data_IF_515260225024
#
_entry.id   IF_515260225024
#
_cell.length_a   1.000
_cell.length_b   1.000
_cell.length_c   1.000
_cell.angle_alpha   90.00
_cell.angle_beta   90.00
_cell.angle_gamma   90.00
#
_symmetry.space_group_name_H-M   'P 1'
#
loop_
_entity.id
_entity.type
_entity.pdbx_description
1 polymer ?
#
# COMPACT_ATOMS: atom_id res chain seq x y z
N UNK A 1 14.46 18.69 6.62
CA UNK A 1 15.37 20.11 7.13
C UNK A 1 14.57 20.67 6.60
N UNK A 2 13.69 22.03 7.38
CA UNK A 2 13.00 23.29 7.19
C UNK A 2 11.49 22.89 6.60
N UNK A 3 10.82 22.07 6.92
CA UNK A 3 9.28 21.97 7.00
C UNK A 3 8.31 22.74 8.07
N UNK A 4 7.66 23.33 7.86
CA UNK A 4 6.95 23.37 6.83
C UNK A 4 6.68 24.16 5.46
N UNK A 5 7.27 25.45 5.79
CA UNK A 5 7.44 26.24 4.49
C UNK A 5 8.76 26.28 4.34
N UNK A 6 9.59 25.70 3.89
CA UNK A 6 11.24 25.82 3.53
C UNK A 6 11.65 24.73 2.96
N UNK A 7 12.13 25.75 1.95
CA UNK A 7 12.98 24.67 0.71
C UNK A 7 14.60 24.15 1.60
N UNK A 8 15.13 23.09 1.35
CA UNK A 8 16.35 22.53 1.31
C UNK A 8 17.01 22.36 -0.13
N UNK A 9 17.93 23.19 -0.59
CA UNK A 9 18.82 22.27 -1.61
C UNK A 9 19.72 22.21 -1.48
N UNK A 10 19.93 20.81 -1.91
CA UNK A 10 21.35 19.65 -1.57
C UNK A 10 22.37 20.35 -2.88
N UNK A 11 23.21 20.85 -2.57
CA UNK A 11 24.25 20.88 -3.79
C UNK A 11 25.51 19.61 -3.83
N UNK A 12 25.43 19.41 -5.03
CA UNK A 12 26.51 17.94 -5.41
C UNK A 12 28.02 17.94 -4.53
N UNK A 13 28.67 19.03 -4.35
CA UNK A 13 29.77 18.82 -3.55
C UNK A 13 29.28 18.64 -1.85
N UNK A 14 28.25 18.58 -1.35
CA UNK A 14 27.84 18.74 -0.26
C UNK A 14 26.64 17.55 0.42
N UNK A 15 26.27 17.12 -0.53
CA UNK A 15 25.52 16.06 0.08
C UNK A 15 26.24 14.39 0.82
N UNK A 16 27.55 14.85 0.59
CA UNK A 16 28.12 13.59 1.74
C UNK A 16 27.93 13.68 3.15
N UNK A 17 27.75 14.57 3.54
CA UNK A 17 28.32 15.39 4.77
C UNK A 17 26.41 15.84 5.32
N UNK A 18 25.97 15.55 4.50
CA UNK A 18 24.43 15.65 4.73
C UNK A 18 23.77 14.18 5.20
N UNK A 19 24.13 13.50 3.90
CA UNK A 19 23.65 12.14 4.14
C UNK A 19 24.23 11.39 5.46
N UNK A 20 25.48 11.86 5.43
CA UNK A 20 26.44 10.81 6.20
C UNK A 20 25.65 11.18 7.96
N UNK A 21 25.26 12.18 8.36
CA UNK A 21 24.21 12.68 9.55
C UNK A 21 23.20 12.14 9.55
N UNK A 22 22.30 11.40 8.48
CA UNK A 22 20.84 11.07 8.51
C UNK A 22 20.92 9.73 8.81
N UNK A 23 20.10 9.36 10.50
CA UNK A 23 19.41 8.15 10.69
C UNK A 23 19.06 7.29 9.72
N UNK A 24 19.60 5.97 9.86
CA UNK A 24 19.43 4.98 8.85
C UNK A 24 17.89 4.48 8.42
N UNK A 25 17.20 4.65 9.66
CA UNK A 25 15.68 4.61 9.25
C UNK A 25 14.83 5.72 8.69
N UNK A 26 15.15 6.96 8.58
CA UNK A 26 15.31 8.17 7.66
C UNK A 26 15.71 8.21 6.06
N UNK A 27 15.96 6.67 5.77
CA UNK A 27 16.45 6.69 4.20
C UNK A 27 15.35 6.17 3.54
N UNK A 28 15.13 6.56 2.49
CA UNK A 28 14.09 6.19 1.48
C UNK A 28 14.23 4.57 1.54
N UNK A 29 13.37 3.90 1.67
CA UNK A 29 12.91 2.23 1.84
C UNK A 29 13.64 1.53 2.84
N UNK A 30 14.24 2.06 4.37
CA UNK A 30 14.78 1.70 5.20
C UNK A 30 13.40 1.94 6.89
N UNK A 31 12.50 2.16 5.97
CA UNK A 31 11.54 2.46 7.29
C UNK A 31 11.25 0.81 7.71
N UNK A 32 10.52 0.60 8.84
CA UNK A 32 9.77 -0.43 9.41
C UNK A 32 10.76 -1.68 9.78
N UNK A 33 10.82 -2.61 9.22
CA UNK A 33 11.29 -3.92 9.87
C UNK A 33 12.79 -4.02 9.18
N UNK A 34 12.76 -3.83 7.44
CA UNK A 34 14.01 -3.54 7.15
C UNK A 34 15.18 -2.88 7.66
N UNK A 35 14.65 -1.17 7.95
CA UNK A 35 15.40 -0.80 9.08
C UNK A 35 16.12 -1.24 9.96
N UNK A 36 15.22 -1.70 10.58
CA UNK A 36 15.98 -2.27 12.27
C UNK A 36 16.30 -3.15 11.69
N UNK A 37 16.60 -4.17 10.42
CA UNK A 37 17.22 -5.18 10.70
C UNK A 37 18.42 -5.06 10.17
N UNK A 38 18.45 -3.90 9.27
CA UNK A 38 19.93 -3.51 8.84
C UNK A 38 20.75 -2.98 9.92
N UNK A 39 20.18 -2.00 10.50
CA UNK A 39 20.47 -1.26 12.38
C UNK A 39 20.77 -2.82 12.80
N UNK A 40 20.54 -3.97 13.10
CA UNK A 40 20.68 -4.83 13.96
C UNK A 40 21.69 -5.51 13.31
N UNK A 41 21.82 -6.25 12.28
CA UNK A 41 22.80 -6.79 11.61
C UNK A 41 24.13 -6.24 11.49
N UNK A 42 24.13 -4.95 11.00
CA UNK A 42 25.14 -4.35 10.56
C UNK A 42 25.70 -3.23 11.67
N UNK A 43 24.91 -3.23 12.95
CA UNK A 43 25.17 -1.92 14.18
C UNK A 43 25.43 -0.64 14.31
N UNK A 44 24.28 -0.34 12.58
CA UNK A 44 24.57 1.27 12.43
C UNK A 44 23.88 1.77 12.83
N UNK A 45 23.82 3.29 12.96
CA UNK A 45 23.23 4.03 13.34
C UNK A 45 22.90 5.16 12.48
N UNK A 46 23.89 5.38 11.56
CA UNK A 46 24.06 6.55 10.72
C UNK A 46 24.17 6.07 8.93
N UNK A 47 23.70 7.15 8.24
CA UNK A 47 23.87 6.65 6.94
C UNK A 47 25.57 6.50 6.85
N UNK A 48 26.50 7.67 7.43
CA UNK A 48 28.02 7.50 7.31
C UNK A 48 28.27 5.89 7.94
N UNK A 49 28.03 5.44 8.96
CA UNK A 49 28.55 4.09 9.12
C UNK A 49 28.03 2.60 7.93
N UNK A 50 26.67 3.04 7.19
CA UNK A 50 26.26 2.17 6.29
C UNK A 50 27.20 2.59 5.47
N UNK A 51 27.99 3.50 5.10
CA UNK A 51 28.48 3.97 3.85
C UNK A 51 29.82 3.06 3.75
N UNK A 52 30.42 2.29 4.65
CA UNK A 52 31.36 1.46 4.87
C UNK A 52 31.44 0.21 4.14
N UNK A 53 30.30 -0.35 3.68
CA UNK A 53 29.90 -1.53 3.90
C UNK A 53 29.96 -1.58 1.55
N UNK A 54 30.88 -2.83 1.93
CA UNK A 54 30.89 -2.81 0.20
C UNK A 54 29.57 -3.48 -0.45
N UNK A 55 29.31 -3.16 -1.98
CA UNK A 55 27.98 -3.80 -2.28
C UNK A 55 27.80 -5.52 -2.07
N UNK A 56 28.79 -6.33 -2.35
CA UNK A 56 28.69 -7.55 -2.19
C UNK A 56 28.84 -8.01 -0.71
N UNK A 57 28.92 -6.57 0.18
CA UNK A 57 28.34 -7.25 2.13
C UNK A 57 27.01 -7.25 2.20
N UNK A 58 26.80 -5.86 1.66
CA UNK A 58 25.10 -5.60 1.66
C UNK A 58 24.26 -6.37 1.23
N UNK A 59 24.73 -7.00 -0.48
CA UNK A 59 24.38 -8.51 -0.85
C UNK A 59 23.92 -9.44 0.12
N UNK A 60 25.59 -9.97 0.65
CA UNK A 60 24.93 -11.29 1.18
C UNK A 60 24.50 -11.18 2.62
N UNK A 61 24.32 -10.35 3.22
CA UNK A 61 23.38 -10.05 4.30
C UNK A 61 21.66 -9.54 3.97
N UNK A 62 21.61 -9.48 3.29
CA UNK A 62 19.92 -8.68 3.01
C UNK A 62 19.71 -9.13 1.62
N UNK A 63 20.41 -9.88 0.59
CA UNK A 63 20.23 -10.44 -0.63
C UNK A 63 20.41 -9.82 -1.65
N UNK A 64 20.36 -10.12 -3.07
CA UNK A 64 20.96 -9.31 -4.31
C UNK A 64 20.09 -8.35 -4.36
N UNK A 65 18.56 -8.05 -4.22
CA UNK A 65 17.59 -6.99 -4.81
C UNK A 65 17.84 -5.88 -3.48
N UNK A 66 17.61 -6.49 -2.02
CA UNK A 66 17.92 -5.40 -1.00
C UNK A 66 18.56 -5.23 -0.54
N UNK A 67 20.09 -5.34 -0.81
CA UNK A 67 21.30 -5.21 -0.85
C UNK A 67 22.12 -4.31 -1.66
N UNK A 68 21.95 -4.48 -2.97
CA UNK A 68 21.97 -3.44 -3.88
C UNK A 68 21.81 -2.23 -3.62
N UNK A 69 20.05 -2.24 -3.78
CA UNK A 69 18.99 -1.20 -3.33
C UNK A 69 19.88 -0.35 -2.20
N UNK A 70 20.20 -0.81 -0.89
CA UNK A 70 20.95 -0.33 0.12
C UNK A 70 21.98 0.19 -0.17
N UNK A 71 23.14 -0.21 -1.02
CA UNK A 71 24.39 0.46 -1.71
C UNK A 71 24.28 1.57 -2.40
N UNK A 72 22.76 1.72 -3.60
CA UNK A 72 22.80 2.82 -4.19
C UNK A 72 22.15 4.14 -3.27
N UNK A 73 21.09 3.05 -2.51
CA UNK A 73 20.33 5.10 -2.17
C UNK A 73 21.53 5.68 -1.06
N UNK A 74 22.09 4.58 0.22
CA UNK A 74 22.74 5.11 1.15
C UNK A 74 23.66 6.30 0.39
N UNK A 75 24.58 6.50 -1.18
CA UNK A 75 25.09 6.80 -1.72
C UNK A 75 24.25 7.98 -2.57
N UNK A 76 23.01 8.13 -1.97
CA UNK A 76 22.59 9.31 -2.71
C UNK A 76 22.56 9.17 -4.41
N UNK A 77 22.19 7.71 -4.58
CA UNK A 77 22.29 7.47 -6.08
C UNK A 77 20.26 7.01 -6.29
N UNK A 78 19.85 7.81 -7.71
CA UNK A 78 18.60 7.19 -7.92
C UNK A 78 18.90 6.91 -9.75
N UNK A 79 18.22 5.10 -9.56
CA UNK A 79 18.07 5.32 -10.71
C UNK A 79 16.62 4.84 -10.94
N UNK A 80 15.53 5.38 -10.51
CA UNK A 80 14.15 5.44 -11.07
C UNK A 80 13.83 6.63 -12.02
N UNK A 81 13.38 5.85 -13.24
CA UNK A 81 13.05 6.91 -13.89
C UNK A 81 11.91 7.70 -13.15
N UNK A 82 11.64 8.78 -13.53
CA UNK A 82 10.47 9.52 -13.02
C UNK A 82 9.21 9.31 -14.08
N UNK A 83 8.16 7.96 -13.62
CA UNK A 83 7.27 7.90 -14.21
C UNK A 83 6.15 8.65 -13.89
N UNK A 84 5.79 9.17 -15.03
CA UNK A 84 4.66 10.52 -15.48
C UNK A 84 3.26 9.64 -15.33
N UNK A 85 3.09 9.08 -13.83
CA UNK A 85 1.61 8.63 -13.01
C UNK A 85 0.98 9.56 -12.82
N UNK A 86 0.49 10.25 -13.54
CA UNK A 86 -0.92 11.61 -13.63
C UNK A 86 -1.92 10.78 -12.69
N UNK A 87 -2.41 9.58 -13.05
CA UNK A 87 -3.45 9.12 -12.35
C UNK A 87 -3.37 7.76 -11.34
N UNK A 88 -3.61 7.43 -10.39
CA UNK A 88 -3.81 6.48 -9.10
C UNK A 88 -4.13 5.11 -10.27
N UNK A 89 -3.11 4.18 -10.11
CA UNK A 89 -3.97 2.77 -11.08
C UNK A 89 -5.01 2.16 -10.30
N UNK A 90 -5.30 2.70 -9.30
CA UNK A 90 -6.50 1.86 -8.06
C UNK A 90 -7.62 3.02 -7.32
N UNK A 91 -9.07 2.26 -7.48
CA UNK A 91 -9.83 3.32 -7.03
C UNK A 91 -10.45 2.66 -5.89
N UNK A 92 -10.47 3.15 -4.77
CA UNK A 92 -10.45 2.43 -3.02
C UNK A 92 -11.11 3.35 -2.25
N UNK A 93 -12.19 2.60 -1.05
CA UNK A 93 -12.54 3.38 0.04
C UNK A 93 -12.47 2.08 1.38
N UNK A 94 -12.43 2.77 1.92
CA UNK A 94 -11.96 1.76 3.51
C UNK A 94 -13.17 2.29 4.15
N UNK A 95 -14.18 0.75 4.74
CA UNK A 95 -15.23 1.46 6.24
C UNK A 95 -15.49 0.85 6.86
N UNK A 96 -15.47 1.48 8.35
CA UNK A 96 -15.38 0.64 9.18
C UNK A 96 -16.94 -0.20 9.23
N UNK A 97 -16.33 -1.36 9.83
CA UNK A 97 -17.41 -1.97 10.17
C UNK A 97 -17.89 -2.09 11.91
N UNK A 98 -18.64 -1.75 12.25
CA UNK A 98 -19.37 -1.30 13.99
C UNK A 98 -20.29 -2.15 14.07
N UNK A 99 -20.60 -3.70 14.45
CA UNK A 99 -21.56 -4.51 14.56
C UNK A 99 -22.14 -5.16 13.62
N UNK A 100 -23.59 -5.48 13.23
CA UNK A 100 -23.72 -5.95 12.34
C UNK A 100 -23.55 -5.16 10.80
N UNK A 101 -23.69 -6.36 9.62
CA UNK A 101 -23.33 -6.05 8.34
C UNK A 101 -24.93 -5.76 7.98
N UNK A 102 -25.61 -4.72 7.37
CA UNK A 102 -27.06 -4.17 7.18
C UNK A 102 -26.84 -3.83 6.25
N UNK A 103 -28.21 -4.27 4.97
CA UNK A 103 -28.26 -3.50 4.29
C UNK A 103 -27.95 -2.13 3.70
N UNK A 104 -27.75 -1.04 4.85
CA UNK A 104 -27.53 0.17 5.12
C UNK A 104 -25.98 0.36 5.08
N UNK A 105 -25.36 -0.42 5.45
CA UNK A 105 -23.73 -0.15 5.26
C UNK A 105 -23.43 -1.12 3.72
N UNK A 106 -24.06 -1.73 3.02
CA UNK A 106 -23.85 -2.47 1.79
C UNK A 106 -24.40 -1.54 1.17
N UNK A 107 -25.49 -0.60 0.78
CA UNK A 107 -25.89 0.53 0.13
C UNK A 107 -25.09 1.66 -0.07
N UNK A 108 -24.30 2.28 1.30
CA UNK A 108 -23.23 3.05 1.71
C UNK A 108 -22.02 2.73 0.83
N UNK A 109 -21.61 1.68 0.98
CA UNK A 109 -20.28 0.83 0.07
C UNK A 109 -20.28 1.00 -1.27
N UNK A 110 -21.45 0.53 -1.44
CA UNK A 110 -22.04 0.66 -3.24
C UNK A 110 -22.12 1.79 -3.81
N UNK A 111 -22.72 3.02 -3.09
CA UNK A 111 -22.91 4.61 -3.46
C UNK A 111 -21.80 5.20 -3.45
N UNK A 112 -20.98 4.89 -2.49
CA UNK A 112 -19.83 5.89 -2.33
C UNK A 112 -18.48 5.59 -3.51
N UNK A 113 -18.15 3.74 -3.59
CA UNK A 113 -17.45 3.27 -4.86
C UNK A 113 -17.76 3.99 -5.72
N UNK A 114 -19.24 3.70 -6.43
CA UNK A 114 -20.15 3.83 -7.65
C UNK A 114 -19.86 5.25 -8.08
N UNK A 115 -20.06 6.19 -7.18
CA UNK A 115 -19.51 8.03 -7.33
C UNK A 115 -18.34 8.24 -7.38
N UNK A 116 -17.46 7.36 -7.07
CA UNK A 116 -15.67 7.17 -6.90
C UNK A 116 -15.31 6.87 -8.52
N UNK A 117 -15.64 6.00 -9.56
CA UNK A 117 -15.40 5.19 -10.45
C UNK A 117 -16.38 6.12 -11.77
N UNK A 118 -17.75 6.68 -11.37
CA UNK A 118 -17.71 7.46 -12.44
C UNK A 118 -16.99 8.68 -12.32
N UNK A 119 -16.56 9.06 -11.76
CA UNK A 119 -15.81 10.84 -11.41
C UNK A 119 -14.41 10.04 -12.11
N UNK A 120 -14.22 9.21 -12.35
CA UNK A 120 -12.81 8.38 -12.77
C UNK A 120 -13.09 8.00 -13.89
N UNK A 121 -13.96 7.27 -14.38
CA UNK A 121 -14.19 7.36 -15.91
C UNK A 121 -14.80 8.87 -16.67
N UNK A 122 -15.57 9.94 -16.01
CA UNK A 122 -15.68 10.76 -16.60
C UNK A 122 -14.07 11.64 -16.69
N UNK A 123 -13.11 11.04 -15.96
CA UNK A 123 -11.91 12.11 -15.71
C UNK A 123 -11.26 11.61 -17.13
N UNK A 124 -11.21 10.57 -16.61
CA UNK A 124 -10.11 9.57 -17.37
C UNK A 124 -9.95 8.53 -18.45
N UNK A 125 -11.65 8.30 -18.71
CA UNK A 125 -12.40 7.42 -19.55
C UNK A 125 -11.92 6.10 -19.49
N UNK A 126 -11.77 5.32 -18.26
CA UNK A 126 -11.29 4.17 -18.08
C UNK A 126 -12.03 3.71 -17.03
N UNK A 127 -12.29 2.42 -17.10
CA UNK A 127 -13.22 1.97 -15.86
C UNK A 127 -12.33 0.41 -15.64
N UNK A 128 -12.40 -0.07 -14.24
CA UNK A 128 -11.43 -1.01 -13.19
C UNK A 128 -12.60 -2.19 -13.82
N UNK A 129 -11.32 -3.71 -14.17
CA UNK A 129 -12.05 -4.66 -14.37
C UNK A 129 -12.05 -5.76 -13.71
N UNK A 130 -11.49 -4.99 -12.13
CA UNK A 130 -11.57 -6.05 -10.99
C UNK A 130 -11.58 -5.18 -9.87
N UNK A 131 -12.17 -5.96 -8.96
CA UNK A 131 -12.76 -5.19 -7.79
C UNK A 131 -11.73 -6.62 -6.66
N UNK A 132 -11.11 -5.31 -5.67
CA UNK A 132 -10.65 -7.00 -4.83
C UNK A 132 -11.38 -6.10 -3.00
N UNK A 133 -11.87 -7.07 -2.55
CA UNK A 133 -12.16 -6.75 -0.83
C UNK A 133 -11.59 -7.40 -0.17
N UNK A 134 -11.71 -6.78 0.72
CA UNK A 134 -10.98 -7.26 1.98
C UNK A 134 -11.19 -7.01 3.27
N UNK A 135 -11.82 -8.13 4.34
CA UNK A 135 -11.97 -7.71 5.45
C UNK A 135 -10.61 -7.65 6.51
N UNK A 136 -10.79 -7.13 7.58
CA UNK A 136 -8.88 -6.36 8.54
C UNK A 136 -9.79 -6.20 10.06
N UNK A 137 -9.19 -6.92 10.90
CA UNK A 137 -9.20 -6.50 12.15
C UNK A 137 -7.60 -5.90 12.37
N UNK A 138 -7.83 -4.71 13.15
CA UNK A 138 -6.54 -4.34 13.21
C UNK A 138 -4.84 -4.58 13.02
N UNK A 139 -5.77 -3.66 11.44
CA UNK A 139 -4.85 -3.61 10.29
C UNK A 139 -4.22 -5.25 9.66
N UNK A 140 -4.85 -6.45 10.17
CA UNK A 140 -4.31 -7.66 9.93
C UNK A 140 -5.88 -8.02 8.92
N UNK A 141 -5.30 -8.62 7.98
CA UNK A 141 -5.94 -9.29 6.97
C UNK A 141 -6.65 -10.81 6.98
N UNK A 142 -8.18 -10.82 7.12
CA UNK A 142 -8.55 -11.83 8.01
C UNK A 142 -9.32 -12.92 6.79
N UNK A 143 -9.80 -12.08 5.24
CA UNK A 143 -10.11 -12.50 4.32
C UNK A 143 -10.32 -11.32 3.03
N UNK A 144 -9.90 -12.30 1.96
CA UNK A 144 -10.01 -11.42 0.55
C UNK A 144 -10.46 -11.71 -0.15
N UNK A 145 -10.87 -11.30 -1.36
CA UNK A 145 -11.34 -11.58 -2.29
C UNK A 145 -10.94 -10.61 -3.55
N UNK A 146 -11.09 -12.01 -4.95
CA UNK A 146 -10.74 -10.80 -5.93
C UNK A 146 -11.92 -11.53 -7.47
N UNK A 147 -12.97 -10.41 -7.68
CA UNK A 147 -13.68 -10.67 -8.86
C UNK A 147 -13.73 -9.61 -9.70
N UNK A 148 -13.71 -10.53 -10.67
CA UNK A 148 -14.07 -9.46 -12.05
C UNK A 148 -15.46 -8.55 -12.32
N UNK A 149 -15.02 -7.09 -12.36
CA UNK A 149 -15.84 -6.09 -12.67
C UNK A 149 -16.13 -6.35 -14.21
N UNK A 150 -17.65 -6.59 -14.34
CA UNK A 150 -18.04 -6.98 -15.65
C UNK A 150 -19.56 -5.94 -14.99
N UNK A 151 -19.69 -4.54 -15.66
CA UNK A 151 -19.97 -3.49 -15.35
C UNK A 151 -21.19 -2.65 -16.42
N UNK A 152 -20.44 -2.90 -17.68
CA UNK A 152 -20.54 -2.09 -19.01
C UNK A 152 -21.85 -2.38 -19.49
N UNK A 153 -22.69 -3.82 -19.51
CA UNK A 153 -23.74 -3.84 -20.19
C UNK A 153 -24.52 -4.62 -19.36
N UNK A 154 -24.76 -3.91 -18.20
CA UNK A 154 -26.13 -4.10 -17.37
C UNK A 154 -27.18 -3.14 -16.99
N UNK A 155 -28.77 -3.60 -17.84
CA UNK A 155 -29.50 -2.65 -17.08
C UNK A 155 -29.81 -2.69 -15.41
N UNK A 156 -29.85 -1.46 -15.12
CA UNK A 156 -29.61 -0.83 -13.83
C UNK A 156 -28.36 -1.58 -12.87
N UNK A 157 -27.49 -0.81 -13.34
CA UNK A 157 -26.00 -1.05 -12.61
C UNK A 157 -25.51 -1.16 -11.29
N UNK A 158 -26.72 0.29 -10.37
CA UNK A 158 -26.44 0.47 -9.07
C UNK A 158 -27.02 -0.90 -8.35
N UNK A 159 -28.16 -1.90 -8.86
CA UNK A 159 -28.38 -2.83 -8.11
C UNK A 159 -27.26 -3.94 -8.05
N UNK A 160 -27.08 -4.73 -9.60
CA UNK A 160 -26.43 -5.40 -9.77
C UNK A 160 -25.08 -5.09 -8.83
N UNK A 161 -24.28 -3.75 -8.82
CA UNK A 161 -23.32 -3.81 -8.30
C UNK A 161 -23.54 -3.97 -6.65
N UNK A 162 -24.78 -3.54 -6.43
CA UNK A 162 -24.77 -3.69 -4.34
C UNK A 162 -25.01 -5.52 -4.50
N UNK A 163 -25.55 -6.11 -4.99
CA UNK A 163 -26.09 -7.21 -4.84
C UNK A 163 -24.33 -8.05 -5.46
N UNK A 164 -23.40 -7.84 -5.91
CA UNK A 164 -21.92 -8.03 -6.38
C UNK A 164 -21.49 -7.52 -4.53
N UNK A 165 -21.52 -6.60 -4.46
CA UNK A 165 -20.59 -6.26 -3.17
C UNK A 165 -21.30 -7.52 -2.00
N UNK A 166 -22.79 -7.31 -1.62
CA UNK A 166 -23.56 -8.12 -1.04
C UNK A 166 -23.17 -9.86 -0.59
N UNK A 167 -23.16 -9.85 -2.10
CA UNK A 167 -22.22 -11.68 -2.46
C UNK A 167 -20.72 -11.53 -1.68
N UNK A 168 -20.19 -10.98 -2.05
CA UNK A 168 -18.54 -11.23 -2.16
C UNK A 168 -18.37 -10.91 -0.59
N UNK A 169 -19.09 -10.02 -0.03
CA UNK A 169 -18.82 -9.43 1.51
C UNK A 169 -19.66 -11.02 2.28
N UNK A 170 -20.71 -11.62 1.92
CA UNK A 170 -20.98 -12.76 2.62
C UNK A 170 -19.88 -13.93 2.61
N UNK A 171 -19.87 -14.00 1.26
CA UNK A 171 -18.46 -14.64 1.07
C UNK A 171 -17.31 -14.65 1.98
N UNK A 172 -16.76 -13.48 1.97
CA UNK A 172 -16.14 -13.24 2.87
C UNK A 172 -16.21 -13.73 4.52
N UNK A 173 -17.20 -13.16 4.69
CA UNK A 173 -17.43 -13.75 6.31
C UNK A 173 -17.43 -15.16 6.38
N UNK A 174 -17.69 -15.58 5.77
CA UNK A 174 -18.17 -17.26 5.76
C UNK A 174 -16.48 -18.01 5.56
N UNK A 175 -15.73 -17.20 4.99
CA UNK A 175 -14.07 -18.26 5.24
C UNK A 175 -13.53 -17.54 6.40
N UNK A 176 -14.15 -16.00 7.04
CA UNK A 176 -13.78 -15.43 8.59
C UNK A 176 -14.19 -16.83 9.60
N UNK A 177 -15.59 -17.12 9.40
CA UNK A 177 -15.90 -18.04 10.30
C UNK A 177 -15.03 -19.66 10.31
N UNK A 178 -15.09 -20.19 9.20
CA UNK A 178 -14.84 -21.46 8.90
C UNK A 178 -13.31 -21.39 9.40
N UNK A 179 -12.52 -20.14 9.09
CA UNK A 179 -10.97 -20.58 9.48
C UNK A 179 -10.84 -20.09 11.14
N UNK A 180 -11.91 -19.72 12.02
CA UNK A 180 -11.98 -19.49 13.57
C UNK A 180 -12.73 -20.76 13.86
N UNK A 181 -13.26 -21.65 13.97
CA UNK A 181 -14.30 -23.02 14.09
C UNK A 181 -15.34 -22.16 14.79
N UNK A 182 -15.69 -21.17 14.87
CA UNK A 182 -16.94 -20.73 15.11
C UNK A 182 -18.28 -21.25 14.46
N UNK A 183 -19.26 -21.34 14.76
CA UNK A 183 -20.39 -21.28 14.11
C UNK A 183 -21.10 -20.26 14.27
N UNK A 184 -21.11 -19.85 12.24
CA UNK A 184 -21.47 -18.71 11.84
C UNK A 184 -22.98 -18.29 12.88
N UNK A 185 -22.70 -16.84 13.70
CA UNK A 185 -23.57 -16.13 14.22
C UNK A 185 -23.27 -14.96 14.03
N UNK A 186 -22.93 -14.33 12.90
CA UNK A 186 -23.40 -13.19 12.46
C UNK A 186 -23.95 -13.18 10.86
N UNK A 187 -25.47 -13.16 11.52
CA UNK A 187 -26.39 -13.13 10.43
C UNK A 187 -27.16 -11.58 11.31
#
# INVERSE_FOLDING_TARGET
MNRPNGQTVLFPNGYHDTLSSIPVENLLYFGGSFGEQVKSTLEVKTVGDLLQFSQDRLEKEFGQTRGRMAYVVCRGLDRYFMKSVKVKPQISINVPICGQIDKSLIDCISNQLLEKLNADALKFGRFPQTMFMCLKENDVSLADSKTELRLMDVENVREHFSELIERELNDLITQVSTSRGEKSSLI
#
